data_IF_340714615290
#
_entry.id   IF_340714615290
#
_cell.length_a   1.000
_cell.length_b   1.000
_cell.length_c   1.000
_cell.angle_alpha   90.00
_cell.angle_beta   90.00
_cell.angle_gamma   90.00
#
_symmetry.space_group_name_H-M   'P 1'
#
loop_
_entity.id
_entity.type
_entity.pdbx_description
1 polymer ?
#
# COMPACT_ATOMS: atom_id res chain seq x y z
N UNK A 1 18.82 -6.42 20.83
CA UNK A 1 18.14 -4.94 19.87
C UNK A 1 19.20 -4.58 19.14
N UNK A 2 19.39 -4.90 17.91
CA UNK A 2 20.42 -4.51 16.76
C UNK A 2 19.68 -2.57 16.54
N UNK A 3 20.55 -1.50 16.78
CA UNK A 3 19.76 -0.29 16.40
C UNK A 3 20.26 -0.50 15.00
N UNK A 4 19.01 0.27 14.03
CA UNK A 4 19.55 -0.03 12.84
C UNK A 4 20.10 1.60 12.61
N UNK A 5 21.29 1.61 11.99
CA UNK A 5 21.81 2.92 11.73
C UNK A 5 20.67 4.05 11.41
N UNK A 6 20.92 5.18 12.05
CA UNK A 6 20.08 6.26 12.56
C UNK A 6 20.01 6.82 11.04
N UNK A 7 21.01 6.55 9.99
CA UNK A 7 20.80 7.34 8.72
C UNK A 7 20.01 6.96 7.71
N UNK A 8 19.42 5.49 8.47
CA UNK A 8 18.15 5.09 7.00
C UNK A 8 17.11 5.53 7.66
N UNK A 9 17.13 5.57 9.07
CA UNK A 9 16.08 6.02 9.51
C UNK A 9 14.89 7.01 9.23
N UNK A 10 15.83 8.36 8.77
CA UNK A 10 14.85 9.78 8.11
C UNK A 10 14.70 9.49 6.70
N UNK A 11 15.21 8.75 6.37
CA UNK A 11 15.16 8.50 4.52
C UNK A 11 13.82 8.90 3.93
N UNK A 12 12.73 8.54 4.47
CA UNK A 12 11.05 8.55 3.82
C UNK A 12 10.49 9.03 5.03
N UNK A 13 11.28 10.27 5.37
CA UNK A 13 10.31 11.16 6.66
C UNK A 13 9.67 12.08 5.48
N UNK A 14 8.64 12.66 5.54
CA UNK A 14 8.54 13.38 5.14
C UNK A 14 7.64 13.12 2.82
N UNK A 15 7.87 11.88 2.63
CA UNK A 15 7.64 11.44 1.10
C UNK A 15 5.99 11.18 1.53
N UNK A 16 5.42 11.68 0.07
CA UNK A 16 4.05 11.79 -0.08
C UNK A 16 3.73 10.19 -0.61
N UNK A 17 2.85 9.65 -0.69
CA UNK A 17 2.26 8.91 -1.37
C UNK A 17 1.07 8.86 -1.37
N UNK A 18 0.50 8.19 -2.69
CA UNK A 18 -0.99 7.23 -2.80
C UNK A 18 -0.88 6.08 -2.61
N UNK A 19 -1.89 5.99 -1.15
CA UNK A 19 -1.82 4.55 -0.91
C UNK A 19 -3.91 4.19 -0.53
N UNK A 20 -4.30 3.12 -1.04
CA UNK A 20 -5.00 2.40 -0.80
C UNK A 20 -4.91 1.90 0.98
N UNK A 21 -5.75 2.12 1.84
CA UNK A 21 -5.48 2.19 2.76
C UNK A 21 -6.54 0.98 3.59
N UNK A 22 -6.10 -0.07 3.88
CA UNK A 22 -6.61 -1.40 4.43
C UNK A 22 -6.85 -1.96 5.84
N UNK A 23 -5.94 -1.12 6.67
CA UNK A 23 -5.71 -1.45 7.94
C UNK A 23 -7.29 -1.70 9.02
N UNK A 24 -8.33 -0.96 8.39
CA UNK A 24 -9.36 -0.64 9.15
C UNK A 24 -10.10 -2.35 8.44
N UNK A 25 -9.86 -3.09 7.00
CA UNK A 25 -10.75 -3.80 6.60
C UNK A 25 -10.68 -5.19 7.47
N UNK A 26 -11.62 -5.59 8.34
CA UNK A 26 -11.49 -6.95 9.01
C UNK A 26 -10.97 -7.54 8.57
N UNK A 27 -11.44 -8.19 6.84
CA UNK A 27 -10.64 -9.39 6.25
C UNK A 27 -9.41 -8.94 5.74
N UNK A 28 -8.73 -8.04 5.25
CA UNK A 28 -7.56 -7.69 5.34
C UNK A 28 -6.68 -8.19 6.41
N UNK A 29 -7.25 -7.66 7.95
CA UNK A 29 -6.65 -8.00 9.42
C UNK A 29 -6.66 -9.29 9.68
N UNK A 30 -7.48 -10.01 9.40
CA UNK A 30 -7.67 -11.32 9.61
C UNK A 30 -6.56 -12.06 8.90
N UNK A 31 -6.34 -11.98 7.47
CA UNK A 31 -5.48 -12.67 6.86
C UNK A 31 -3.95 -12.08 7.11
N UNK A 32 -3.83 -10.52 7.79
CA UNK A 32 -1.92 -10.35 8.24
C UNK A 32 -2.30 -11.32 9.83
N UNK A 33 -3.68 -11.88 10.57
CA UNK A 33 -3.39 -11.92 11.56
C UNK A 33 -2.52 -13.19 11.39
N UNK A 34 -3.83 -14.71 10.33
CA UNK A 34 -3.10 -15.67 10.37
C UNK A 34 -1.80 -15.73 9.50
N UNK A 35 -1.03 -14.77 8.88
CA UNK A 35 0.25 -15.10 8.15
C UNK A 35 1.22 -14.84 9.57
N UNK A 36 1.28 -13.59 10.25
CA UNK A 36 1.75 -13.47 11.43
C UNK A 36 1.65 -14.35 12.41
N UNK A 37 0.73 -14.95 13.10
CA UNK A 37 0.63 -16.62 14.16
C UNK A 37 1.41 -17.39 13.37
N UNK A 38 1.10 -17.83 11.78
CA UNK A 38 2.28 -18.66 11.53
C UNK A 38 3.57 -18.13 11.24
N UNK A 39 3.86 -17.36 11.35
CA UNK A 39 5.21 -16.61 10.74
C UNK A 39 5.77 -16.34 12.03
N UNK A 40 5.23 -16.11 13.33
CA UNK A 40 5.87 -15.59 14.83
C UNK A 40 7.24 -16.44 14.85
N UNK A 41 7.84 -17.96 14.45
CA UNK A 41 8.63 -18.61 15.12
C UNK A 41 10.28 -17.58 14.51
N UNK A 42 9.70 -16.97 13.22
CA UNK A 42 11.00 -16.39 12.11
C UNK A 42 11.29 -15.16 12.81
N UNK A 43 12.53 -15.19 13.29
CA UNK A 43 13.50 -14.09 14.29
C UNK A 43 13.58 -12.83 12.90
N UNK A 44 13.95 -13.55 12.11
CA UNK A 44 14.26 -12.86 10.45
C UNK A 44 12.93 -11.48 9.98
N UNK A 45 11.74 -12.12 10.97
CA UNK A 45 10.90 -11.25 10.20
C UNK A 45 10.18 -10.11 10.75
N UNK A 46 10.28 -8.48 10.08
CA UNK A 46 9.78 -7.67 10.90
C UNK A 46 8.06 -7.63 10.35
N UNK A 47 6.94 -8.07 10.77
CA UNK A 47 5.23 -7.61 10.15
C UNK A 47 5.21 -5.93 10.02
N UNK A 48 4.03 -6.11 9.45
CA UNK A 48 3.66 -5.16 9.20
C UNK A 48 2.40 -4.82 10.18
N UNK A 49 2.85 -3.64 11.01
CA UNK A 49 1.18 -3.37 11.79
C UNK A 49 -0.17 -3.75 11.37
N UNK A 50 -0.96 -4.44 11.90
CA UNK A 50 -1.94 -4.36 10.96
C UNK A 50 -3.28 -2.99 10.64
N UNK A 51 -2.88 -2.08 11.94
CA UNK A 51 -3.33 -0.75 11.19
C UNK A 51 -2.73 0.34 10.27
N UNK A 52 -1.44 -0.41 10.00
CA UNK A 52 -0.74 0.07 8.42
C UNK A 52 -0.86 -0.99 7.21
N UNK A 53 -1.40 -1.59 7.10
CA UNK A 53 -1.46 -2.47 5.86
C UNK A 53 -2.52 -1.38 4.87
N UNK A 54 -1.79 -1.57 3.69
CA UNK A 54 -2.44 -0.53 2.34
C UNK A 54 -1.19 -1.47 1.36
N UNK A 55 -2.18 -0.78 -0.06
CA UNK A 55 -1.42 -0.93 -1.31
C UNK A 55 -0.42 0.95 -1.68
N UNK A 56 0.66 0.59 -1.87
CA UNK A 56 1.06 2.38 -3.02
C UNK A 56 0.66 1.68 -4.04
N UNK A 57 0.42 3.04 -4.52
CA UNK A 57 0.03 3.13 -6.03
C UNK A 57 0.60 4.11 -6.46
N UNK A 58 1.15 5.00 -5.42
CA UNK A 58 2.33 6.00 -6.21
C UNK A 58 3.21 6.38 -5.08
N UNK A 59 4.35 6.67 -5.19
CA UNK A 59 5.17 7.39 -4.47
C UNK A 59 5.57 8.69 -5.34
N UNK A 60 4.91 9.62 -4.92
CA UNK A 60 5.08 11.05 -5.68
C UNK A 60 6.22 11.67 -5.16
N UNK A 61 6.66 11.98 -4.14
CA UNK A 61 7.88 12.76 -3.78
C UNK A 61 8.08 13.66 -2.69
N UNK A 62 9.40 13.99 -2.18
CA UNK A 62 9.07 14.29 -1.19
C UNK A 62 7.98 16.02 -0.84
N UNK A 63 7.48 16.28 0.41
CA UNK A 63 6.31 16.49 0.90
C UNK A 63 6.71 18.66 0.47
N UNK A 64 8.34 18.55 0.50
CA UNK A 64 9.18 19.78 0.32
C UNK A 64 9.15 20.13 -1.03
N UNK A 65 9.14 19.53 -1.76
CA UNK A 65 9.12 19.51 -3.01
C UNK A 65 7.83 19.71 -3.96
N UNK A 66 6.64 20.15 -3.24
CA UNK A 66 5.54 20.63 -2.98
C UNK A 66 5.01 22.03 -2.32
N UNK A 67 4.12 23.20 -2.78
CA UNK A 67 3.31 23.96 -2.40
C UNK A 67 1.97 23.34 -1.98
N UNK A 68 1.27 23.82 -0.77
CA UNK A 68 0.10 23.58 -0.57
C UNK A 68 -0.73 23.64 -1.77
N UNK A 69 -0.72 24.57 -2.76
CA UNK A 69 -1.29 24.63 -4.36
C UNK A 69 -1.37 23.44 -5.02
N UNK A 70 0.35 22.69 -5.04
CA UNK A 70 0.41 21.93 -6.02
C UNK A 70 0.05 20.63 -5.11
N UNK A 71 -0.33 20.54 -3.77
CA UNK A 71 -1.11 18.93 -3.20
C UNK A 71 -2.66 19.63 -3.51
N UNK A 72 -3.36 20.43 -3.38
CA UNK A 72 -4.59 21.06 -3.73
C UNK A 72 -5.24 20.45 -5.03
N UNK A 73 -3.92 21.10 -6.02
CA UNK A 73 -4.37 20.58 -7.72
C UNK A 73 -4.33 19.70 -7.74
N UNK A 74 -3.59 18.67 -7.29
CA UNK A 74 -3.32 17.08 -7.39
C UNK A 74 -4.21 16.31 -6.86
N UNK A 75 -4.79 16.75 -5.60
CA UNK A 75 -5.89 16.01 -5.28
C UNK A 75 -7.42 16.53 -5.98
N UNK A 76 -7.66 17.60 -6.30
CA UNK A 76 -8.49 18.02 -7.49
C UNK A 76 -8.19 17.25 -8.18
N UNK A 77 -7.69 17.28 -9.10
CA UNK A 77 -7.33 16.00 -10.31
C UNK A 77 -7.12 15.06 -10.09
N UNK A 78 -7.14 14.77 -9.38
CA UNK A 78 -7.31 12.97 -8.92
C UNK A 78 -8.74 12.50 -8.98
N UNK A 79 -9.46 13.26 -8.47
CA UNK A 79 -11.19 13.63 -7.54
C UNK A 79 -11.23 13.74 -9.31
N UNK A 80 -11.32 14.44 -10.06
CA UNK A 80 -12.03 14.40 -11.41
C UNK A 80 -11.69 12.99 -11.89
N UNK A 81 -10.35 12.31 -12.21
CA UNK A 81 -10.59 11.49 -12.95
C UNK A 81 -10.79 9.99 -12.40
N UNK A 82 -11.06 10.32 -11.07
CA UNK A 82 -11.82 8.66 -10.14
C UNK A 82 -12.88 8.83 -9.89
N UNK A 83 -14.09 10.14 -10.40
CA UNK A 83 -15.03 10.27 -10.26
C UNK A 83 -16.17 9.30 -11.07
N UNK A 84 -15.57 9.05 -11.96
CA UNK A 84 -16.38 7.98 -12.84
C UNK A 84 -15.79 6.66 -12.99
N UNK A 85 -14.61 6.69 -12.17
CA UNK A 85 -13.70 5.29 -11.86
C UNK A 85 -14.89 4.33 -10.60
N UNK A 86 -15.55 3.07 -11.16
CA UNK A 86 -15.99 2.32 -10.26
C UNK A 86 -15.42 1.14 -9.16
N UNK A 87 -16.10 1.51 -7.83
CA UNK A 87 -14.77 0.62 -6.79
C UNK A 87 -14.43 -0.68 -7.19
N UNK A 88 -13.24 -0.84 -7.00
CA UNK A 88 -12.60 -1.68 -8.35
C UNK A 88 -12.77 -3.52 -6.70
N UNK A 89 -13.59 -4.48 -7.45
CA UNK A 89 -13.33 -5.89 -6.64
C UNK A 89 -11.93 -6.13 -6.73
N UNK A 90 -11.62 -6.79 -5.88
CA UNK A 90 -10.62 -7.72 -5.79
C UNK A 90 -10.05 -8.65 -4.57
N UNK A 91 -10.16 -9.87 -4.82
CA UNK A 91 -9.49 -10.99 -4.10
C UNK A 91 -8.05 -10.91 -3.89
N UNK A 92 -7.70 -11.12 -2.29
CA UNK A 92 -6.69 -11.33 -1.13
C UNK A 92 -6.33 -13.05 -1.07
N UNK A 93 -5.52 -13.31 -1.08
CA UNK A 93 -4.95 -14.70 -0.56
C UNK A 93 -3.91 -15.12 -1.20
N UNK A 94 -3.68 -14.76 -2.82
CA UNK A 94 -1.98 -15.53 -2.88
C UNK A 94 -0.76 -14.80 -2.46
N UNK A 95 -0.39 -15.48 -1.87
CA UNK A 95 1.39 -14.77 -1.04
C UNK A 95 2.50 -14.68 -2.10
N UNK A 96 2.64 -13.77 -2.33
CA UNK A 96 4.16 -13.46 -2.52
C UNK A 96 5.49 -13.25 -2.01
N UNK A 97 6.68 -13.94 -2.43
CA UNK A 97 7.66 -14.08 -1.76
C UNK A 97 9.00 -13.23 -2.70
N UNK A 98 9.06 -12.39 -1.83
CA UNK A 98 10.01 -11.40 -2.26
C UNK A 98 11.39 -11.20 -1.44
N UNK A 99 12.82 -11.48 -1.74
CA UNK A 99 13.87 -11.45 -0.91
C UNK A 99 13.75 -10.41 0.42
N UNK A 100 13.13 -9.29 -0.02
CA UNK A 100 12.87 -7.74 0.71
C UNK A 100 11.43 -7.82 2.17
N UNK A 101 10.69 -8.98 1.29
CA UNK A 101 9.15 -8.88 1.71
C UNK A 101 8.62 -10.09 1.62
N UNK A 102 7.47 -10.34 2.16
CA UNK A 102 5.99 -11.25 2.02
C UNK A 102 4.99 -10.65 1.84
N UNK A 103 4.13 -10.34 0.90
CA UNK A 103 3.24 -9.96 0.81
C UNK A 103 1.92 -10.66 0.29
N UNK A 104 0.37 -9.93 0.34
CA UNK A 104 -0.47 -10.81 -0.48
C UNK A 104 -0.68 -9.77 -2.10
N UNK A 105 -1.01 -10.49 -2.90
CA UNK A 105 -0.91 -10.25 -4.17
C UNK A 105 -2.66 -9.30 -4.48
N UNK A 106 -2.80 -8.48 -4.71
CA UNK A 106 -3.92 -8.09 -5.43
C UNK A 106 -4.21 -8.87 -6.70
N UNK A 107 -5.41 -9.47 -6.65
CA UNK A 107 -6.00 -9.70 -7.71
C UNK A 107 -7.55 -9.55 -8.37
N UNK A 108 -7.88 -9.84 -9.81
CA UNK A 108 -6.93 -10.27 -10.49
C UNK A 108 -6.09 -8.84 -10.87
N UNK A 109 -5.19 -9.22 -11.51
CA UNK A 109 -4.17 -8.45 -12.39
C UNK A 109 -4.82 -7.25 -13.30
N UNK A 110 -4.41 -6.08 -12.80
CA UNK A 110 -4.71 -4.44 -13.83
C UNK A 110 -6.21 -4.00 -13.22
N UNK A 111 -6.60 -4.94 -11.88
CA UNK A 111 -7.67 -3.96 -11.07
C UNK A 111 -8.08 -3.10 -10.36
N UNK A 112 -6.46 -2.45 -10.24
CA UNK A 112 -6.38 -1.00 -9.67
C UNK A 112 -5.14 -0.16 -10.82
N UNK A 113 -5.35 -0.58 -11.98
CA UNK A 113 -4.71 -0.02 -12.91
C UNK A 113 -5.51 1.53 -13.39
N UNK A 114 -6.52 1.83 -13.25
CA UNK A 114 -7.15 2.78 -12.89
C UNK A 114 -7.26 3.61 -12.65
N UNK A 115 -7.06 3.24 -10.78
CA UNK A 115 -6.79 4.18 -10.13
C UNK A 115 -5.27 4.58 -9.96
N UNK A 116 -4.44 3.88 -10.20
CA UNK A 116 -2.96 3.61 -10.17
C UNK A 116 -2.63 4.77 -11.69
N UNK A 117 -3.72 4.51 -12.31
CA UNK A 117 -3.33 5.89 -14.06
C UNK A 117 -3.64 7.30 -13.40
N UNK A 118 -4.89 7.69 -12.70
CA UNK A 118 -5.58 8.15 -12.56
C UNK A 118 -4.82 8.86 -11.36
N UNK A 119 -3.62 8.78 -10.53
CA UNK A 119 -3.20 9.20 -9.52
C UNK A 119 -1.85 9.53 -9.88
N UNK A 120 -1.51 9.04 -11.12
CA UNK A 120 -0.13 9.00 -11.75
C UNK A 120 -0.61 10.14 -12.69
N UNK A 121 -1.33 10.39 -13.16
CA UNK A 121 -1.82 11.47 -13.85
C UNK A 121 -2.10 12.61 -13.34
N UNK A 122 -2.60 12.70 -11.68
CA UNK A 122 -2.99 13.67 -10.85
C UNK A 122 -1.62 14.43 -10.19
N UNK A 123 -0.51 13.48 -10.32
CA UNK A 123 0.96 14.29 -9.60
C UNK A 123 1.74 15.11 -10.67
N UNK A 124 1.28 16.30 -9.76
CA UNK A 124 2.35 17.15 -11.01
C UNK A 124 3.59 17.14 -10.81
N UNK A 125 3.81 17.34 -12.30
CA UNK A 125 5.63 17.42 -12.63
C UNK A 125 5.95 16.22 -13.61
N UNK A 126 5.53 14.53 -13.70
CA UNK A 126 5.32 13.79 -14.80
C UNK A 126 6.71 12.73 -14.29
N UNK A 127 7.29 13.06 -12.82
CA UNK A 127 8.60 12.53 -13.05
C UNK A 127 8.52 11.29 -12.07
N UNK A 128 6.75 11.01 -12.03
CA UNK A 128 5.94 10.21 -10.71
C UNK A 128 7.82 8.48 -11.27
N UNK A 129 8.53 8.27 -10.53
CA UNK A 129 9.48 7.27 -10.98
C UNK A 129 8.70 5.68 -11.00
N UNK A 130 8.37 5.57 -12.27
CA UNK A 130 8.21 4.89 -13.09
C UNK A 130 8.31 3.43 -12.73
N UNK A 131 7.96 2.40 -12.12
CA UNK A 131 8.37 0.69 -11.99
C UNK A 131 7.55 -0.01 -13.48
N UNK A 132 7.82 0.05 -14.40
CA UNK A 132 7.56 -0.65 -15.60
C UNK A 132 6.75 -1.47 -15.17
N UNK A 133 7.02 -3.08 -14.19
CA UNK A 133 6.03 -3.40 -14.06
C UNK A 133 5.50 -3.07 -12.46
N UNK A 134 4.39 -2.48 -12.63
CA UNK A 134 3.62 -2.70 -11.42
C UNK A 134 2.76 -3.89 -10.91
N UNK A 135 3.11 -4.67 -9.43
CA UNK A 135 2.44 -5.60 -8.71
C UNK A 135 1.68 -5.23 -7.51
N UNK A 136 0.20 -4.46 -7.59
CA UNK A 136 -0.59 -4.60 -6.50
C UNK A 136 -0.40 -5.53 -5.49
N UNK A 137 0.10 -5.04 -4.85
CA UNK A 137 0.03 -5.97 -2.97
C UNK A 137 0.04 -5.19 -1.25
N UNK A 138 0.01 -5.98 -0.72
CA UNK A 138 0.12 -5.71 0.65
C UNK A 138 0.96 -6.29 1.20
N UNK A 139 2.34 -5.54 1.88
CA UNK A 139 3.48 -6.48 2.47
C UNK A 139 2.56 -6.65 3.82
N UNK A 140 3.44 -8.01 4.29
CA UNK A 140 2.82 -8.60 5.25
C UNK A 140 3.73 -8.46 6.32
N UNK A 141 5.09 -8.43 5.66
CA UNK A 141 6.61 -8.47 7.05
C UNK A 141 7.41 -8.17 5.73
N UNK A 142 8.39 -7.42 6.46
CA UNK A 142 10.14 -6.76 5.59
C UNK A 142 10.81 -8.51 6.31
N UNK A 143 11.81 -9.11 5.51
CA UNK A 143 13.25 -9.14 5.89
C UNK A 143 13.65 -9.11 6.83
N UNK A 144 14.51 -8.90 7.60
CA UNK A 144 15.29 -7.94 8.84
C UNK A 144 16.77 -9.01 8.47
N UNK A 145 16.61 -10.28 7.55
CA UNK A 145 18.71 -11.09 8.07
C UNK A 145 18.24 -11.56 7.05
N UNK A 146 19.23 -12.21 6.23
CA UNK A 146 19.27 -12.98 5.35
C UNK A 146 19.00 -14.75 5.84
N UNK A 147 17.97 -15.46 5.49
CA UNK A 147 17.53 -16.30 5.66
C UNK A 147 16.86 -17.26 4.85
N UNK A 148 17.12 -18.61 4.62
CA UNK A 148 16.45 -19.68 3.62
C UNK A 148 14.83 -19.09 3.21
N UNK A 149 14.28 -19.05 2.45
CA UNK A 149 13.30 -19.04 2.17
C UNK A 149 12.47 -19.94 2.38
N UNK A 150 12.88 -21.40 1.93
CA UNK A 150 12.19 -22.93 1.67
C UNK A 150 11.49 -22.89 3.47
N UNK A 151 11.57 -22.63 4.69
CA UNK A 151 11.12 -23.00 5.93
C UNK A 151 9.97 -22.10 5.87
N UNK A 152 10.19 -21.08 5.48
CA UNK A 152 8.88 -19.31 5.53
C UNK A 152 7.63 -20.25 4.26
N UNK A 153 8.15 -20.49 3.31
CA UNK A 153 7.33 -21.28 2.41
C UNK A 153 6.52 -22.14 2.57
N UNK A 154 7.22 -23.16 3.47
CA UNK A 154 6.48 -24.37 3.87
C UNK A 154 5.48 -24.23 4.59
N UNK A 155 5.87 -22.98 6.03
CA UNK A 155 5.06 -23.12 6.90
C UNK A 155 3.83 -21.99 6.69
N UNK A 156 3.83 -21.08 5.77
CA UNK A 156 2.87 -20.04 5.25
C UNK A 156 2.42 -20.39 4.22
N UNK A 157 2.54 -21.48 3.48
CA UNK A 157 1.78 -21.83 2.33
C UNK A 157 2.04 -20.42 1.02
N UNK A 158 1.75 -21.31 -0.53
CA UNK A 158 1.74 -20.05 -1.20
C UNK A 158 0.17 -19.27 -1.66
N UNK A 159 -0.96 -19.98 -1.31
CA UNK A 159 -2.10 -19.28 -0.48
C UNK A 159 -2.65 -19.41 0.81
N UNK A 160 -3.48 -18.61 1.29
CA UNK A 160 -4.32 -18.14 2.17
C UNK A 160 -5.76 -18.42 1.67
N UNK A 161 -6.93 -18.29 2.67
CA UNK A 161 -8.51 -18.66 2.16
C UNK A 161 -8.48 -17.18 1.47
N UNK A 162 -8.94 -17.13 0.25
CA UNK A 162 -9.38 -16.07 -0.49
C UNK A 162 -10.37 -15.24 0.29
N UNK A 163 -9.96 -14.11 0.07
CA UNK A 163 -11.24 -12.39 0.13
C UNK A 163 -11.19 -11.62 -0.58
N UNK A 164 -12.46 -11.53 -0.62
CA UNK A 164 -13.34 -10.46 -1.87
C UNK A 164 -13.32 -9.12 -1.11
N UNK A 165 -12.75 -8.16 -1.51
CA UNK A 165 -12.63 -6.51 -0.94
C UNK A 165 -13.28 -5.71 -1.96
N UNK A 166 -13.73 -5.10 -1.23
CA UNK A 166 -14.28 -3.46 -2.23
C UNK A 166 -13.17 -2.47 -2.11
N UNK A 167 -12.44 -1.84 -3.04
CA UNK A 167 -11.33 -0.53 -3.05
C UNK A 167 -12.56 0.04 -3.41
N UNK A 168 -12.92 1.10 -2.36
CA UNK A 168 -13.71 2.49 -2.92
C UNK A 168 -13.28 3.83 -2.57
N UNK A 169 -11.91 4.13 -2.47
CA UNK A 169 -10.90 5.42 -1.93
C UNK A 169 -9.47 4.92 -2.20
N UNK A 170 -8.77 5.82 -2.78
CA UNK A 170 -7.46 6.60 -2.72
C UNK A 170 -7.21 7.66 -1.85
N UNK A 171 -5.91 7.28 -1.05
CA UNK A 171 -5.65 8.40 0.32
C UNK A 171 -4.10 8.98 -0.06
N UNK A 172 -4.34 10.35 -0.21
CA UNK A 172 -2.56 10.97 0.08
C UNK A 172 -2.33 11.00 1.15
N UNK A 173 -1.23 10.39 1.43
CA UNK A 173 -0.48 10.31 2.82
C UNK A 173 0.75 10.84 2.46
N UNK A 174 1.52 11.57 4.25
CA UNK A 174 3.02 12.04 4.04
C UNK A 174 3.22 10.88 5.29
N UNK A 175 4.55 10.00 4.97
CA UNK A 175 5.35 9.64 6.19
C UNK A 175 5.76 10.83 7.13
N UNK A 176 5.52 10.62 8.63
CA UNK A 176 6.32 11.21 9.62
C UNK A 176 6.67 10.65 10.26
N UNK A 177 7.30 9.37 9.81
CA UNK A 177 8.30 8.61 10.96
C UNK A 177 9.10 7.80 9.79
N UNK A 178 9.94 7.29 10.39
CA UNK A 178 10.89 6.37 9.92
C UNK A 178 10.21 5.06 8.75
N UNK A 179 11.06 4.81 8.16
CA UNK A 179 10.86 3.44 7.62
C UNK A 179 10.23 2.28 8.06
N UNK A 180 9.08 2.05 7.82
CA UNK A 180 8.96 0.69 9.02
C UNK A 180 8.48 0.76 10.20
N UNK A 181 7.95 2.08 10.58
CA UNK A 181 7.34 2.89 11.87
C UNK A 181 6.20 2.91 10.99
N UNK A 182 5.81 3.11 9.49
CA UNK A 182 5.00 3.56 9.21
C UNK A 182 3.76 4.81 9.52
N UNK A 183 4.24 5.85 10.53
CA UNK A 183 3.76 6.78 10.93
C UNK A 183 3.22 7.49 9.83
N UNK A 184 2.43 7.29 9.15
CA UNK A 184 1.66 8.46 8.05
C UNK A 184 0.67 9.12 8.51
N UNK A 185 0.51 10.53 8.12
CA UNK A 185 -1.10 10.84 8.00
C UNK A 185 -1.86 11.41 6.73
N UNK A 186 -2.98 11.14 6.81
CA UNK A 186 -3.33 11.40 5.72
C UNK A 186 -3.79 13.01 5.30
N UNK A 187 -3.37 13.08 4.18
CA UNK A 187 -4.07 14.39 3.50
C UNK A 187 -4.78 14.66 2.77
N UNK A 188 -5.35 14.06 2.48
CA UNK A 188 -6.68 13.86 1.64
C UNK A 188 -7.02 12.54 1.01
N UNK A 189 -8.51 11.84 0.77
CA UNK A 189 -8.88 11.19 0.71
C UNK A 189 -9.98 11.02 -0.85
N UNK A 190 -9.57 10.42 -1.44
CA UNK A 190 -9.99 10.98 -2.68
C UNK A 190 -11.37 9.57 -2.99
N UNK A 191 -12.14 9.36 -2.97
CA UNK A 191 -13.24 8.32 -3.11
C UNK A 191 -13.42 7.85 -4.85
N UNK A 192 -13.61 6.72 -5.21
CA UNK A 192 -14.24 5.94 -6.15
C UNK A 192 -15.81 6.16 -6.76
N UNK A 193 -16.00 6.65 -8.07
CA UNK A 193 -17.25 6.66 -8.09
C UNK A 193 -18.42 7.18 -7.93
N UNK A 194 -17.75 8.80 -7.25
CA UNK A 194 -18.52 9.76 -6.10
C UNK A 194 -19.83 9.51 -6.94
N UNK A 195 -20.71 8.87 -6.61
CA UNK A 195 -22.38 9.06 -6.48
C UNK A 195 -23.00 10.52 -6.63
N UNK A 196 -23.28 10.29 -8.19
CA UNK A 196 -24.48 11.14 -8.46
C UNK A 196 -25.52 10.00 -8.92
N UNK A 197 -25.11 8.84 -8.26
CA UNK A 197 -26.55 7.87 -8.29
C UNK A 197 -27.27 7.33 -6.98
N UNK A 198 -26.89 8.34 -6.30
CA UNK A 198 -27.69 7.62 -5.30
C UNK A 198 -29.26 8.36 -5.10
N UNK A 199 -30.03 8.75 -5.80
CA UNK A 199 -31.25 9.08 -6.30
C UNK A 199 -31.99 8.83 -7.06
N UNK A 200 -32.48 7.40 -6.88
CA UNK A 200 -34.41 6.48 -6.43
C UNK A 200 -34.49 5.40 -6.10
#
# INVERSE_FOLDING_TARGET
MTQLPSQMADRWQGMLYWHILLGRSPQVRALASMAQDRLAGFSGLHFTPKRWLHVTTLTVGFIEEFTETDIGNMVAHAKRLLNDTPPARVTLGKVLYHPEAIALKVEPAGALDQVREAVRAAATNGEAKQHESWIPHITLAYSTSVQPAEPIIATLGRRLPPYDISVDCVNLVVQEGAERLWNWRSIAKVFLGSSSKRKM
#
